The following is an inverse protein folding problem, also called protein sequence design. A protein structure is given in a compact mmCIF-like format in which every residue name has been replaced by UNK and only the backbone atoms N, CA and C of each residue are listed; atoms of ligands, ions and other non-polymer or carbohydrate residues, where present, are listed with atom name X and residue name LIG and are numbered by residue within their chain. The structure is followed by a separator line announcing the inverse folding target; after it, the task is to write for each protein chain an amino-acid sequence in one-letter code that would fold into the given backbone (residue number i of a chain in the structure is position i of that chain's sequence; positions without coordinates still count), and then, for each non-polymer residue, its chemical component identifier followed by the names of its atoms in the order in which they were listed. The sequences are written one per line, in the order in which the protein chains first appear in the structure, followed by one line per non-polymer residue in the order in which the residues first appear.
data_IF_407047391036
#
_entry.id   IF_407047391036
#
_cell.length_a   1.000
_cell.length_b   1.000
_cell.length_c   1.000
_cell.angle_alpha   90.00
_cell.angle_beta   90.00
_cell.angle_gamma   90.00
#
_symmetry.space_group_name_H-M   'P 1'
#
loop_
_entity.id
_entity.type
_entity.pdbx_description
1 polymer ?
2 non-polymer ?
3 non-polymer ?
4 non-polymer ?
5 water ?
#
# COMPACT_ATOMS: atom_id res chain seq x y z
N UNK A 10 -16.10 9.76 4.86
CA UNK A 10 -15.89 8.37 5.36
C UNK A 10 -15.20 7.48 4.36
N UNK A 11 -14.17 6.81 4.85
CA UNK A 11 -13.44 5.76 4.16
C UNK A 11 -14.41 4.57 4.18
N UNK A 12 -14.67 3.94 3.02
CA UNK A 12 -15.70 2.88 3.01
C UNK A 12 -15.28 1.59 3.76
N UNK A 13 -16.29 0.90 4.26
CA UNK A 13 -16.14 -0.39 4.85
C UNK A 13 -15.73 -1.36 3.72
N UNK A 14 -15.17 -2.50 4.05
CA UNK A 14 -14.86 -3.46 3.01
C UNK A 14 -16.14 -4.05 2.45
N UNK A 15 -16.09 -4.50 1.19
CA UNK A 15 -17.25 -5.09 0.52
C UNK A 15 -17.34 -6.59 0.75
N UNK A 16 -16.32 -7.18 1.38
CA UNK A 16 -16.28 -8.62 1.60
C UNK A 16 -17.04 -9.12 2.81
N UNK A 17 -17.12 -10.45 2.97
CA UNK A 17 -17.85 -11.08 4.08
C UNK A 17 -17.19 -11.04 5.47
N UNK A 18 -15.92 -10.68 5.56
CA UNK A 18 -15.22 -10.72 6.84
C UNK A 18 -15.22 -9.33 7.50
N UNK A 19 -15.49 -9.29 8.79
CA UNK A 19 -15.14 -8.16 9.65
C UNK A 19 -13.64 -7.89 9.58
N UNK A 20 -13.25 -6.64 9.79
CA UNK A 20 -11.85 -6.23 9.64
C UNK A 20 -11.24 -5.67 10.94
N UNK A 21 -10.04 -6.19 11.26
CA UNK A 21 -9.23 -5.70 12.35
C UNK A 21 -8.01 -4.94 11.86
N UNK A 22 -7.41 -4.15 12.72
CA UNK A 22 -6.19 -3.43 12.36
C UNK A 22 -5.27 -3.24 13.57
N UNK A 23 -3.96 -3.34 13.36
CA UNK A 23 -2.99 -3.05 14.42
C UNK A 23 -1.69 -2.58 13.79
N UNK A 24 -0.73 -2.15 14.63
CA UNK A 24 0.59 -1.74 14.14
C UNK A 24 1.66 -2.66 14.69
N UNK A 25 2.63 -2.99 13.84
CA UNK A 25 3.82 -3.76 14.26
C UNK A 25 5.11 -3.06 13.91
N UNK A 26 5.97 -2.87 14.91
CA UNK A 26 7.33 -2.41 14.66
C UNK A 26 8.34 -3.42 15.21
N UNK A 27 9.11 -4.05 14.32
CA UNK A 27 10.20 -4.96 14.75
C UNK A 27 11.35 -5.04 13.74
N UNK A 28 12.60 -4.82 14.14
CA UNK A 28 12.95 -4.33 15.48
C UNK A 28 12.50 -2.86 15.65
N UNK A 29 12.90 -2.26 16.77
CA UNK A 29 12.61 -0.86 17.10
C UNK A 29 13.43 0.20 16.33
N UNK A 30 14.44 -0.22 15.56
CA UNK A 30 15.43 0.69 14.97
C UNK A 30 14.96 1.18 13.61
N UNK A 31 15.63 2.21 13.09
CA UNK A 31 15.40 2.70 11.73
C UNK A 31 15.63 1.65 10.61
N UNK A 32 16.32 0.55 10.89
CA UNK A 32 16.45 -0.59 9.96
C UNK A 32 15.43 -1.72 10.19
N UNK A 33 14.61 -1.61 11.23
CA UNK A 33 13.54 -2.56 11.47
C UNK A 33 12.42 -2.39 10.48
N UNK A 34 11.44 -3.27 10.61
CA UNK A 34 10.21 -3.20 9.87
C UNK A 34 9.16 -2.44 10.68
N UNK A 35 8.42 -1.59 9.99
CA UNK A 35 7.24 -0.91 10.55
C UNK A 35 6.11 -1.13 9.54
N UNK A 36 5.00 -1.68 10.02
CA UNK A 36 3.85 -1.86 9.17
C UNK A 36 2.53 -1.72 9.93
N UNK A 37 1.49 -1.37 9.19
CA UNK A 37 0.13 -1.42 9.70
C UNK A 37 -0.53 -2.66 9.11
N UNK A 38 -1.06 -3.53 9.99
CA UNK A 38 -1.66 -4.77 9.60
C UNK A 38 -3.19 -4.64 9.55
N UNK A 39 -3.79 -5.10 8.45
CA UNK A 39 -5.24 -5.25 8.30
C UNK A 39 -5.52 -6.70 8.10
N UNK A 40 -6.50 -7.22 8.83
CA UNK A 40 -6.67 -8.66 8.90
C UNK A 40 -8.13 -9.03 9.17
N UNK A 41 -8.54 -10.24 8.74
CA UNK A 41 -9.88 -10.69 9.08
C UNK A 41 -10.03 -10.83 10.60
N UNK A 42 -11.05 -10.23 11.18
CA UNK A 42 -11.20 -10.21 12.62
C UNK A 42 -12.38 -11.03 13.12
N UNK A 43 -12.20 -11.54 14.33
CA UNK A 43 -13.19 -12.32 15.03
C UNK A 43 -14.39 -11.47 15.46
N UNK A 44 -14.10 -10.28 15.99
CA UNK A 44 -15.13 -9.41 16.57
C UNK A 44 -15.23 -8.07 15.83
N UNK A 45 -16.36 -7.42 16.03
CA UNK A 45 -16.71 -6.21 15.32
C UNK A 45 -17.22 -5.11 16.25
N UNK A 46 -16.92 -5.20 17.55
CA UNK A 46 -17.37 -4.25 18.57
C UNK A 46 -16.20 -3.45 19.21
N UNK A 47 -15.12 -3.31 18.46
CA UNK A 47 -13.97 -2.55 18.92
C UNK A 47 -14.05 -1.13 18.44
N UNK A 48 -13.23 -0.28 19.05
CA UNK A 48 -13.04 1.09 18.56
C UNK A 48 -12.48 1.07 17.15
N UNK A 49 -12.98 1.99 16.32
CA UNK A 49 -12.42 2.18 14.99
C UNK A 49 -10.99 2.68 15.11
N UNK A 50 -10.27 2.58 14.00
CA UNK A 50 -8.84 2.83 13.94
C UNK A 50 -8.57 4.31 13.59
N UNK A 51 -7.79 4.99 14.43
CA UNK A 51 -7.38 6.37 14.16
C UNK A 51 -6.56 6.44 12.86
N UNK A 52 -7.02 7.27 11.92
CA UNK A 52 -6.54 7.28 10.56
C UNK A 52 -5.10 7.80 10.40
N UNK A 53 -4.86 8.97 10.98
CA UNK A 53 -3.51 9.57 11.03
C UNK A 53 -3.20 9.74 12.54
N UNK A 54 -2.40 8.81 13.11
CA UNK A 54 -2.30 8.70 14.54
C UNK A 54 -1.32 9.57 15.31
N UNK A 55 -0.50 10.39 14.66
CA UNK A 55 0.40 11.31 15.37
C UNK A 55 0.50 12.64 14.67
N UNK A 56 0.65 13.67 15.49
CA UNK A 56 0.76 15.06 15.00
C UNK A 56 1.90 15.22 13.99
N UNK A 57 2.97 14.45 14.19
CA UNK A 57 4.16 14.57 13.36
C UNK A 57 3.88 14.18 11.89
N UNK A 58 2.95 13.26 11.65
CA UNK A 58 2.51 12.96 10.27
C UNK A 58 1.96 14.21 9.57
N UNK A 59 1.24 15.05 10.31
CA UNK A 59 0.72 16.31 9.74
C UNK A 59 1.82 17.32 9.41
N UNK A 60 2.83 17.41 10.26
CA UNK A 60 3.98 18.26 9.96
C UNK A 60 4.67 17.73 8.71
N UNK A 61 4.80 16.41 8.63
CA UNK A 61 5.32 15.73 7.45
C UNK A 61 4.53 16.10 6.20
N UNK A 62 3.21 16.03 6.30
CA UNK A 62 2.36 16.38 5.15
C UNK A 62 2.54 17.84 4.75
N UNK A 63 2.76 18.71 5.73
CA UNK A 63 2.93 20.12 5.45
C UNK A 63 4.25 20.42 4.70
N UNK A 64 5.32 19.75 5.11
CA UNK A 64 6.59 19.82 4.37
C UNK A 64 6.41 19.25 2.96
N UNK A 65 5.72 18.12 2.83
CA UNK A 65 5.49 17.53 1.52
C UNK A 65 4.73 18.49 0.60
N UNK A 66 3.77 19.24 1.16
CA UNK A 66 3.05 20.27 0.41
C UNK A 66 3.89 21.50 0.10
N UNK A 67 4.99 21.70 0.84
CA UNK A 67 5.82 22.88 0.70
C UNK A 67 5.25 24.10 1.40
N UNK A 68 4.42 23.89 2.43
CA UNK A 68 3.83 25.00 3.20
C UNK A 68 4.54 25.11 4.54
N UNK A 69 4.28 26.20 5.26
CA UNK A 69 4.81 26.37 6.64
C UNK A 69 4.35 25.18 7.47
N UNK A 70 5.10 24.87 8.54
CA UNK A 70 4.71 23.78 9.46
C UNK A 70 3.33 23.98 10.15
N UNK A 71 2.87 25.21 10.22
CA UNK A 71 1.62 25.57 10.86
C UNK A 71 0.41 25.22 10.02
N UNK A 72 0.60 25.03 8.72
CA UNK A 72 -0.38 24.33 7.91
C UNK A 72 -0.57 22.92 8.49
N UNK A 73 0.52 22.31 8.94
CA UNK A 73 0.44 21.00 9.63
C UNK A 73 -0.52 21.00 10.83
N UNK A 74 -0.37 21.97 11.72
CA UNK A 74 -1.31 22.14 12.83
C UNK A 74 -2.78 22.26 12.34
N UNK A 75 -2.99 22.98 11.23
CA UNK A 75 -4.31 23.17 10.65
C UNK A 75 -4.84 21.86 10.06
N UNK A 76 -3.97 21.10 9.41
CA UNK A 76 -4.36 19.78 8.88
C UNK A 76 -4.78 18.87 10.02
N UNK A 77 -4.04 18.94 11.12
CA UNK A 77 -4.31 18.10 12.25
C UNK A 77 -5.67 18.47 12.86
N UNK A 78 -5.92 19.76 13.04
CA UNK A 78 -7.24 20.20 13.45
C UNK A 78 -8.34 19.60 12.55
N UNK A 79 -8.12 19.58 11.24
CA UNK A 79 -9.15 19.14 10.30
C UNK A 79 -9.35 17.63 10.25
N UNK A 80 -8.25 16.88 10.35
CA UNK A 80 -8.26 15.45 10.10
C UNK A 80 -7.79 14.56 11.25
N UNK A 81 -7.36 15.17 12.36
CA UNK A 81 -6.67 14.43 13.42
C UNK A 81 -7.51 13.52 14.32
N UNK A 82 -8.82 13.67 14.30
CA UNK A 82 -9.76 12.80 15.01
C UNK A 82 -10.46 11.81 14.09
N UNK A 83 -10.15 11.88 12.78
CA UNK A 83 -10.79 11.04 11.79
C UNK A 83 -10.39 9.57 11.96
N UNK A 84 -11.36 8.68 11.80
CA UNK A 84 -11.11 7.25 11.91
C UNK A 84 -11.35 6.54 10.59
N UNK A 85 -10.95 5.28 10.53
CA UNK A 85 -11.15 4.40 9.39
C UNK A 85 -11.81 3.14 9.94
N UNK A 86 -12.76 2.52 9.19
CA UNK A 86 -13.59 1.47 9.79
C UNK A 86 -12.88 0.11 9.82
N UNK A 87 -11.89 0.00 10.70
CA UNK A 87 -11.27 -1.26 11.09
C UNK A 87 -11.20 -1.33 12.62
N UNK A 88 -11.49 -2.52 13.16
CA UNK A 88 -11.59 -2.76 14.58
C UNK A 88 -10.18 -2.80 15.15
N UNK A 89 -9.80 -1.73 15.86
CA UNK A 89 -8.43 -1.58 16.37
C UNK A 89 -8.12 -2.68 17.38
N UNK A 90 -7.05 -3.45 17.11
CA UNK A 90 -6.60 -4.57 17.95
C UNK A 90 -7.58 -5.71 18.17
N UNK A 91 -8.58 -5.84 17.31
CA UNK A 91 -9.52 -6.94 17.45
C UNK A 91 -8.74 -8.26 17.29
N UNK A 92 -9.17 -9.33 17.96
CA UNK A 92 -8.56 -10.63 17.70
C UNK A 92 -8.68 -11.09 16.24
N UNK A 93 -7.65 -11.78 15.76
CA UNK A 93 -7.66 -12.39 14.43
C UNK A 93 -8.76 -13.44 14.34
N UNK A 94 -9.46 -13.47 13.20
CA UNK A 94 -10.45 -14.53 12.98
C UNK A 94 -9.71 -15.86 12.81
N UNK A 95 -9.97 -16.83 13.69
CA UNK A 95 -9.21 -18.06 13.66
C UNK A 95 -9.76 -19.06 12.66
N UNK A 96 -9.01 -20.13 12.45
CA UNK A 96 -9.50 -21.34 11.77
C UNK A 96 -9.31 -21.39 10.27
N UNK A 97 -8.44 -20.52 9.76
CA UNK A 97 -8.24 -20.41 8.33
C UNK A 97 -6.90 -19.77 8.07
N UNK A 98 -6.22 -20.25 7.02
CA UNK A 98 -4.96 -19.64 6.56
C UNK A 98 -5.23 -18.59 5.49
N UNK A 99 -4.64 -17.41 5.69
CA UNK A 99 -4.91 -16.25 4.88
C UNK A 99 -3.74 -15.92 3.94
N UNK A 100 -4.03 -15.64 2.66
CA UNK A 100 -2.96 -15.09 1.82
C UNK A 100 -2.57 -13.68 2.24
N UNK A 101 -1.37 -13.28 1.84
CA UNK A 101 -0.71 -12.07 2.34
C UNK A 101 -0.39 -11.10 1.20
N UNK A 102 -0.76 -9.85 1.42
CA UNK A 102 -0.35 -8.74 0.56
C UNK A 102 0.57 -7.84 1.36
N UNK A 103 1.74 -7.53 0.79
CA UNK A 103 2.59 -6.47 1.32
C UNK A 103 2.24 -5.27 0.45
N UNK A 104 1.94 -4.15 1.09
CA UNK A 104 1.49 -2.94 0.39
C UNK A 104 2.51 -1.79 0.57
N UNK A 105 2.86 -1.13 -0.54
CA UNK A 105 3.82 -0.01 -0.55
C UNK A 105 3.19 1.35 -0.91
N UNK A 106 3.38 2.33 -0.02
CA UNK A 106 2.83 3.68 -0.17
C UNK A 106 3.66 4.55 -1.12
N UNK A 107 3.05 5.63 -1.58
CA UNK A 107 3.71 6.56 -2.51
C UNK A 107 4.57 7.62 -1.83
N UNK A 108 5.10 8.54 -2.64
CA UNK A 108 5.92 9.66 -2.19
C UNK A 108 5.10 10.65 -1.38
N UNK A 109 5.60 10.98 -0.18
CA UNK A 109 4.90 11.87 0.75
C UNK A 109 3.75 11.22 1.50
N UNK A 110 3.49 9.95 1.23
CA UNK A 110 2.46 9.21 1.95
C UNK A 110 3.11 8.52 3.18
N UNK A 111 2.39 7.62 3.81
CA UNK A 111 2.91 6.76 4.88
C UNK A 111 1.95 5.58 5.01
N UNK A 112 2.12 4.76 6.03
CA UNK A 112 1.46 3.44 6.07
C UNK A 112 -0.06 3.42 6.23
N UNK A 113 -0.62 4.48 6.79
CA UNK A 113 -2.02 4.49 7.21
C UNK A 113 -2.96 5.01 6.09
N UNK A 114 -2.42 5.51 4.98
CA UNK A 114 -3.25 6.26 4.01
C UNK A 114 -3.86 5.41 2.86
N UNK A 115 -3.82 4.10 3.02
CA UNK A 115 -4.42 3.21 2.04
C UNK A 115 -5.30 2.18 2.74
N UNK A 116 -6.04 2.64 3.75
CA UNK A 116 -6.95 1.79 4.49
C UNK A 116 -8.15 1.35 3.65
N UNK A 117 -8.61 2.17 2.71
CA UNK A 117 -9.73 1.75 1.84
C UNK A 117 -9.35 0.46 1.12
N UNK A 118 -8.15 0.43 0.53
CA UNK A 118 -7.63 -0.80 -0.08
C UNK A 118 -7.39 -1.92 0.95
N UNK A 119 -6.67 -1.64 2.03
CA UNK A 119 -6.29 -2.67 3.03
C UNK A 119 -7.50 -3.31 3.73
N UNK A 120 -8.43 -2.46 4.16
CA UNK A 120 -9.71 -2.91 4.69
C UNK A 120 -10.48 -3.78 3.71
N UNK A 121 -10.60 -3.34 2.46
CA UNK A 121 -11.40 -4.13 1.52
C UNK A 121 -10.76 -5.51 1.25
N UNK A 122 -9.44 -5.54 1.06
CA UNK A 122 -8.72 -6.80 0.88
C UNK A 122 -8.92 -7.70 2.09
N UNK A 123 -8.73 -7.14 3.30
CA UNK A 123 -8.98 -7.85 4.54
C UNK A 123 -10.39 -8.42 4.64
N UNK A 124 -11.37 -7.64 4.21
CA UNK A 124 -12.77 -8.08 4.27
C UNK A 124 -13.07 -9.30 3.37
N UNK A 125 -12.21 -9.54 2.38
CA UNK A 125 -12.30 -10.72 1.52
C UNK A 125 -11.38 -11.88 1.95
N UNK A 126 -10.69 -11.75 3.09
CA UNK A 126 -9.87 -12.82 3.67
C UNK A 126 -8.38 -12.76 3.38
N UNK A 127 -7.85 -11.55 3.14
CA UNK A 127 -6.39 -11.31 3.08
C UNK A 127 -5.89 -10.71 4.38
N UNK A 128 -4.66 -11.04 4.75
CA UNK A 128 -3.90 -10.23 5.69
C UNK A 128 -3.09 -9.30 4.82
N UNK A 129 -3.07 -8.01 5.17
CA UNK A 129 -2.41 -6.95 4.41
C UNK A 129 -1.41 -6.24 5.31
N UNK A 130 -0.15 -6.22 4.88
CA UNK A 130 0.90 -5.54 5.62
C UNK A 130 1.31 -4.29 4.87
N UNK A 131 0.80 -3.14 5.32
CA UNK A 131 1.18 -1.85 4.73
C UNK A 131 2.43 -1.32 5.42
N UNK A 132 3.57 -1.45 4.73
CA UNK A 132 4.84 -1.07 5.32
C UNK A 132 4.98 0.45 5.39
N UNK A 133 5.77 0.93 6.34
CA UNK A 133 6.16 2.33 6.38
C UNK A 133 7.64 2.35 6.05
N UNK A 134 7.95 3.02 4.96
CA UNK A 134 9.30 3.09 4.44
C UNK A 134 10.12 4.11 5.21
N UNK A 135 11.37 3.72 5.46
CA UNK A 135 12.36 4.58 6.15
C UNK A 135 13.41 5.16 5.19
N UNK A 136 13.02 5.31 3.93
CA UNK A 136 13.92 5.80 2.87
C UNK A 136 13.89 7.31 2.69
N UNK A 137 13.16 7.99 3.60
CA UNK A 137 12.85 9.43 3.54
C UNK A 137 11.93 9.78 2.35
N UNK A 138 11.16 8.78 1.84
CA UNK A 138 10.09 9.04 0.88
C UNK A 138 8.75 9.21 1.57
N UNK A 139 8.65 8.77 2.83
CA UNK A 139 7.45 9.01 3.63
C UNK A 139 7.43 10.48 4.05
N UNK A 140 6.24 11.08 4.14
CA UNK A 140 6.11 12.44 4.71
C UNK A 140 6.77 12.52 6.08
N UNK A 141 6.46 11.51 6.87
CA UNK A 141 7.11 11.29 8.14
C UNK A 141 7.07 9.80 8.42
N UNK A 142 7.98 9.36 9.29
CA UNK A 142 7.93 8.04 9.94
C UNK A 142 8.71 8.11 11.26
N UNK A 143 8.62 7.08 12.08
CA UNK A 143 9.40 7.04 13.30
C UNK A 143 9.93 5.67 13.68
N UNK A 144 10.85 5.71 14.66
CA UNK A 144 11.53 4.53 15.21
C UNK A 144 12.22 4.98 16.49
N UNK A 145 13.01 4.07 17.09
CA UNK A 145 13.66 4.31 18.37
C UNK A 145 15.17 4.10 18.24
N UNK A 146 15.90 4.99 18.90
CA UNK A 146 17.34 5.05 18.77
C UNK A 146 18.00 3.82 19.35
N UNK A 147 17.42 3.33 20.44
CA UNK A 147 17.93 2.13 21.09
C UNK A 147 16.83 1.53 21.97
N UNK A 148 17.18 0.49 22.72
CA UNK A 148 16.19 -0.25 23.51
C UNK A 148 15.57 0.60 24.62
N UNK A 149 16.40 1.40 25.30
CA UNK A 149 15.92 2.35 26.33
C UNK A 149 14.81 3.24 25.82
N UNK A 150 15.04 3.87 24.66
CA UNK A 150 14.07 4.77 24.02
C UNK A 150 12.73 4.09 23.64
N UNK A 151 12.82 2.87 23.13
CA UNK A 151 11.63 2.07 22.80
C UNK A 151 10.78 1.77 24.04
N UNK A 152 11.43 1.36 25.13
CA UNK A 152 10.76 1.14 26.42
C UNK A 152 9.92 2.32 26.87
N UNK A 153 10.54 3.49 26.93
CA UNK A 153 9.84 4.70 27.38
C UNK A 153 9.03 5.40 26.30
N UNK A 154 9.02 4.88 25.09
CA UNK A 154 8.26 5.49 23.99
C UNK A 154 8.81 6.83 23.51
N UNK A 155 10.14 6.98 23.56
CA UNK A 155 10.83 8.20 23.09
C UNK A 155 11.11 8.11 21.58
N UNK A 156 10.14 8.58 20.79
CA UNK A 156 10.17 8.43 19.34
C UNK A 156 11.17 9.39 18.68
N UNK A 157 11.95 8.89 17.72
CA UNK A 157 12.71 9.76 16.84
C UNK A 157 12.02 9.83 15.47
N UNK A 158 11.86 11.03 14.95
CA UNK A 158 11.12 11.24 13.72
C UNK A 158 12.05 11.52 12.55
N UNK A 159 11.67 10.97 11.39
CA UNK A 159 12.42 11.08 10.14
C UNK A 159 11.47 11.65 9.09
N UNK A 160 11.80 12.80 8.54
CA UNK A 160 10.90 13.52 7.64
C UNK A 160 11.32 13.39 6.19
N UNK A 161 10.36 13.57 5.29
CA UNK A 161 10.59 13.63 3.84
C UNK A 161 11.85 14.36 3.44
N UNK A 162 12.65 13.72 2.58
CA UNK A 162 13.81 14.36 1.98
C UNK A 162 13.42 15.05 0.67
N UNK A 163 13.72 16.33 0.56
CA UNK A 163 13.52 17.05 -0.70
C UNK A 163 14.81 17.00 -1.48
N UNK A 164 14.69 16.77 -2.78
CA UNK A 164 15.84 16.54 -3.66
C UNK A 164 16.08 17.69 -4.58
N UNK A 165 17.35 17.95 -4.84
CA UNK A 165 17.76 18.83 -5.91
C UNK A 165 17.63 18.02 -7.20
N UNK A 166 17.36 18.70 -8.31
CA UNK A 166 17.20 18.05 -9.63
C UNK A 166 18.38 17.16 -9.99
N UNK A 167 19.59 17.57 -9.61
CA UNK A 167 20.80 16.80 -9.79
C UNK A 167 20.80 15.44 -9.05
N UNK A 168 20.02 15.31 -7.97
CA UNK A 168 19.92 14.08 -7.16
C UNK A 168 18.82 13.13 -7.56
N UNK A 169 17.87 13.57 -8.39
CA UNK A 169 16.64 12.80 -8.65
C UNK A 169 16.91 11.37 -9.12
N UNK A 170 17.64 11.19 -10.21
CA UNK A 170 17.80 9.85 -10.80
C UNK A 170 18.42 8.90 -9.79
N UNK A 171 19.57 9.31 -9.27
CA UNK A 171 20.33 8.50 -8.34
C UNK A 171 19.59 8.19 -7.04
N UNK A 172 19.07 9.21 -6.37
CA UNK A 172 18.47 9.02 -5.06
C UNK A 172 17.13 8.28 -5.18
N UNK A 173 16.33 8.57 -6.21
CA UNK A 173 15.08 7.80 -6.42
C UNK A 173 15.34 6.31 -6.65
N UNK A 174 16.41 5.98 -7.35
CA UNK A 174 16.78 4.57 -7.55
C UNK A 174 17.25 3.95 -6.20
N UNK A 175 18.07 4.67 -5.42
CA UNK A 175 18.53 4.17 -4.11
C UNK A 175 17.30 3.89 -3.24
N UNK A 176 16.33 4.79 -3.29
CA UNK A 176 15.12 4.68 -2.49
C UNK A 176 14.25 3.47 -2.86
N UNK A 177 14.05 3.26 -4.17
CA UNK A 177 13.19 2.14 -4.60
C UNK A 177 13.85 0.81 -4.23
N UNK A 178 15.16 0.78 -4.22
CA UNK A 178 15.85 -0.47 -3.86
C UNK A 178 15.72 -0.71 -2.36
N UNK A 179 15.88 0.37 -1.56
CA UNK A 179 15.59 0.27 -0.14
C UNK A 179 14.15 -0.16 0.14
N UNK A 180 13.22 0.46 -0.57
CA UNK A 180 11.79 0.10 -0.48
C UNK A 180 11.58 -1.41 -0.73
N UNK A 181 12.16 -1.91 -1.79
CA UNK A 181 12.13 -3.35 -2.11
C UNK A 181 12.64 -4.21 -0.96
N UNK A 182 13.80 -3.84 -0.43
CA UNK A 182 14.37 -4.52 0.73
C UNK A 182 13.44 -4.48 1.94
N UNK A 183 12.76 -3.36 2.15
CA UNK A 183 11.81 -3.24 3.25
C UNK A 183 10.58 -4.12 3.03
N UNK A 184 10.17 -4.32 1.77
CA UNK A 184 9.07 -5.25 1.47
C UNK A 184 9.49 -6.67 1.76
N UNK A 185 10.68 -7.08 1.30
CA UNK A 185 11.17 -8.43 1.55
C UNK A 185 11.37 -8.67 3.04
N UNK A 186 11.93 -7.69 3.74
CA UNK A 186 12.09 -7.80 5.19
C UNK A 186 10.75 -7.94 5.90
N UNK A 187 9.77 -7.15 5.49
CA UNK A 187 8.44 -7.25 6.10
C UNK A 187 7.84 -8.63 5.87
N UNK A 188 8.01 -9.20 4.67
CA UNK A 188 7.55 -10.58 4.40
C UNK A 188 8.19 -11.60 5.34
N UNK A 189 9.51 -11.54 5.46
CA UNK A 189 10.27 -12.44 6.32
C UNK A 189 9.81 -12.38 7.79
N UNK A 190 9.56 -11.17 8.29
CA UNK A 190 9.05 -10.99 9.64
C UNK A 190 7.70 -11.68 9.84
N UNK A 191 6.77 -11.45 8.91
CA UNK A 191 5.43 -12.04 8.99
C UNK A 191 5.53 -13.56 8.87
N UNK A 192 6.35 -14.04 7.93
CA UNK A 192 6.54 -15.49 7.76
C UNK A 192 7.20 -16.10 9.01
N UNK A 193 8.10 -15.39 9.67
CA UNK A 193 8.71 -15.88 10.92
C UNK A 193 7.75 -15.90 12.09
N UNK A 194 6.91 -14.87 12.19
CA UNK A 194 5.83 -14.87 13.17
C UNK A 194 4.83 -16.00 12.87
N UNK A 195 4.56 -16.27 11.60
CA UNK A 195 3.70 -17.39 11.21
C UNK A 195 4.29 -18.70 11.70
N UNK A 196 5.60 -18.81 11.56
CA UNK A 196 6.38 -19.94 12.05
C UNK A 196 6.80 -19.88 13.52
N UNK A 197 6.12 -19.03 14.32
CA UNK A 197 6.11 -19.09 15.80
C UNK A 197 7.21 -18.39 16.58
N UNK A 198 8.16 -17.78 15.88
CA UNK A 198 9.20 -16.98 16.51
C UNK A 198 8.60 -15.88 17.42
N UNK A 199 8.92 -15.93 18.74
CA UNK A 199 8.52 -14.81 19.60
C UNK A 199 9.05 -13.50 19.01
N UNK A 200 8.20 -12.49 18.98
CA UNK A 200 8.56 -11.17 18.50
C UNK A 200 7.92 -10.19 19.49
N UNK A 201 8.73 -9.39 20.16
CA UNK A 201 8.21 -8.34 21.05
C UNK A 201 7.99 -7.08 20.23
N UNK A 202 6.73 -6.75 19.98
CA UNK A 202 6.37 -5.55 19.24
C UNK A 202 6.97 -4.36 20.00
N UNK A 203 7.69 -3.51 19.28
CA UNK A 203 8.31 -2.33 19.89
C UNK A 203 7.25 -1.30 20.31
N UNK A 204 6.06 -1.39 19.71
CA UNK A 204 4.91 -0.63 20.14
C UNK A 204 4.11 -1.46 21.17
N UNK A 205 3.75 -0.83 22.28
CA UNK A 205 3.09 -1.54 23.38
C UNK A 205 1.58 -1.54 23.10
N UNK A 206 1.14 -2.49 22.27
CA UNK A 206 -0.25 -2.57 21.82
C UNK A 206 -0.86 -3.89 22.27
N UNK A 207 -2.14 -3.89 22.57
CA UNK A 207 -2.80 -5.10 23.08
C UNK A 207 -3.31 -5.97 21.93
N UNK A 208 -2.38 -6.35 21.06
CA UNK A 208 -2.61 -7.33 20.02
C UNK A 208 -1.45 -8.31 20.10
N UNK A 209 -1.74 -9.48 20.62
CA UNK A 209 -0.77 -10.54 20.72
C UNK A 209 -0.38 -11.13 19.36
N UNK A 210 0.89 -10.94 18.98
CA UNK A 210 1.41 -11.44 17.71
C UNK A 210 1.36 -12.96 17.55
N UNK A 211 1.29 -13.69 18.65
CA UNK A 211 1.16 -15.15 18.58
C UNK A 211 -0.12 -15.67 17.88
N UNK A 212 -1.08 -14.78 17.66
CA UNK A 212 -2.28 -15.06 16.90
C UNK A 212 -2.00 -15.41 15.48
N UNK A 213 -0.97 -14.78 14.92
CA UNK A 213 -0.62 -14.98 13.53
C UNK A 213 0.09 -16.31 13.25
N UNK A 214 0.53 -16.99 14.32
CA UNK A 214 1.11 -18.32 14.19
C UNK A 214 0.16 -19.22 13.42
N UNK A 215 0.68 -19.91 12.41
CA UNK A 215 -0.10 -20.83 11.55
C UNK A 215 -1.34 -20.21 10.87
N UNK A 216 -1.30 -18.88 10.66
CA UNK A 216 -2.42 -18.13 10.05
C UNK A 216 -2.19 -17.64 8.62
N UNK A 217 -0.96 -17.80 8.09
CA UNK A 217 -0.60 -17.34 6.74
C UNK A 217 -0.60 -18.54 5.78
N UNK A 218 -1.21 -18.35 4.62
CA UNK A 218 -1.12 -19.30 3.50
C UNK A 218 0.23 -18.96 2.83
N UNK A 219 1.27 -19.69 3.22
CA UNK A 219 2.65 -19.20 3.04
C UNK A 219 3.14 -19.07 1.60
N UNK A 220 2.53 -19.76 0.65
CA UNK A 220 2.88 -19.59 -0.77
C UNK A 220 2.06 -18.48 -1.51
N UNK A 221 1.03 -17.95 -0.87
CA UNK A 221 0.10 -17.08 -1.52
C UNK A 221 0.43 -15.65 -1.12
N UNK A 222 1.56 -15.18 -1.65
CA UNK A 222 2.05 -13.83 -1.32
C UNK A 222 2.06 -12.93 -2.55
N UNK A 223 1.53 -11.72 -2.38
CA UNK A 223 1.57 -10.72 -3.42
C UNK A 223 2.08 -9.42 -2.87
N UNK A 224 2.49 -8.54 -3.78
CA UNK A 224 2.96 -7.21 -3.42
C UNK A 224 2.10 -6.25 -4.23
N UNK A 225 1.58 -5.20 -3.58
CA UNK A 225 0.74 -4.17 -4.21
C UNK A 225 1.23 -2.79 -3.78
N UNK A 226 1.08 -1.76 -4.62
CA UNK A 226 1.46 -0.43 -4.21
C UNK A 226 1.07 0.63 -5.20
N UNK A 227 1.10 1.87 -4.71
CA UNK A 227 0.62 3.04 -5.41
C UNK A 227 1.74 4.00 -5.65
N UNK A 228 1.85 4.48 -6.89
CA UNK A 228 2.74 5.58 -7.28
C UNK A 228 4.20 5.12 -7.12
N UNK A 229 4.96 5.70 -6.18
CA UNK A 229 6.30 5.22 -5.83
C UNK A 229 6.20 3.74 -5.37
N UNK A 230 5.14 3.41 -4.67
CA UNK A 230 4.83 2.05 -4.31
C UNK A 230 4.59 1.10 -5.49
N UNK A 231 4.16 1.62 -6.64
CA UNK A 231 3.99 0.83 -7.86
C UNK A 231 5.33 0.45 -8.46
N UNK A 232 6.27 1.40 -8.48
CA UNK A 232 7.67 1.05 -8.82
C UNK A 232 8.25 0.05 -7.82
N UNK A 233 7.87 0.19 -6.56
CA UNK A 233 8.36 -0.69 -5.50
C UNK A 233 7.88 -2.13 -5.73
N UNK A 234 6.62 -2.30 -6.13
CA UNK A 234 6.09 -3.63 -6.54
C UNK A 234 7.06 -4.29 -7.52
N UNK A 235 7.43 -3.53 -8.55
CA UNK A 235 8.21 -4.07 -9.65
C UNK A 235 9.64 -4.42 -9.26
N UNK A 236 10.29 -3.49 -8.56
CA UNK A 236 11.61 -3.76 -7.99
C UNK A 236 11.59 -5.00 -7.08
N UNK A 237 10.57 -5.06 -6.21
CA UNK A 237 10.38 -6.14 -5.25
C UNK A 237 10.27 -7.51 -5.96
N UNK A 238 9.41 -7.59 -6.96
CA UNK A 238 9.25 -8.81 -7.78
C UNK A 238 10.55 -9.27 -8.40
N UNK A 239 11.31 -8.31 -8.93
CA UNK A 239 12.57 -8.61 -9.59
C UNK A 239 13.62 -9.22 -8.64
N UNK A 240 13.53 -8.89 -7.35
CA UNK A 240 14.52 -9.38 -6.40
C UNK A 240 14.07 -10.39 -5.35
N UNK A 241 12.77 -10.69 -5.28
CA UNK A 241 12.25 -11.60 -4.27
C UNK A 241 11.20 -12.49 -4.95
N UNK A 242 11.63 -13.70 -5.33
CA UNK A 242 10.74 -14.65 -5.98
C UNK A 242 9.66 -15.23 -5.05
N UNK A 243 9.73 -14.90 -3.74
CA UNK A 243 8.68 -15.31 -2.79
C UNK A 243 7.38 -14.59 -3.09
N UNK A 244 7.45 -13.39 -3.65
CA UNK A 244 6.26 -12.68 -4.14
C UNK A 244 5.84 -13.31 -5.47
N UNK A 245 4.61 -13.82 -5.54
CA UNK A 245 4.18 -14.63 -6.69
C UNK A 245 3.50 -13.83 -7.77
N UNK A 246 2.98 -12.64 -7.41
CA UNK A 246 2.56 -11.66 -8.40
C UNK A 246 2.50 -10.26 -7.80
N UNK A 247 2.34 -9.27 -8.67
CA UNK A 247 2.25 -7.88 -8.23
C UNK A 247 1.17 -7.08 -8.92
N UNK A 248 0.66 -6.08 -8.22
CA UNK A 248 -0.31 -5.15 -8.77
C UNK A 248 0.19 -3.73 -8.54
N UNK A 249 0.38 -3.01 -9.64
CA UNK A 249 0.96 -1.66 -9.60
C UNK A 249 -0.18 -0.67 -9.86
N UNK A 250 -0.49 0.10 -8.83
CA UNK A 250 -1.57 1.09 -8.86
C UNK A 250 -0.99 2.41 -9.23
N UNK A 251 -1.29 2.83 -10.46
CA UNK A 251 -0.83 4.08 -11.00
C UNK A 251 0.68 4.25 -10.73
N UNK A 252 1.47 3.27 -11.15
CA UNK A 252 2.90 3.31 -10.88
C UNK A 252 3.62 4.57 -11.41
N UNK A 253 4.52 5.11 -10.59
CA UNK A 253 5.48 6.12 -11.02
C UNK A 253 6.78 5.42 -11.35
N UNK A 254 7.09 5.30 -12.64
CA UNK A 254 8.14 4.39 -13.10
C UNK A 254 9.59 4.93 -13.05
N UNK A 255 9.75 6.24 -12.91
CA UNK A 255 11.06 6.92 -12.93
C UNK A 255 12.14 6.30 -12.02
N UNK A 256 11.78 5.87 -10.78
CA UNK A 256 12.83 5.30 -9.89
C UNK A 256 13.56 4.03 -10.40
N UNK A 257 12.90 3.26 -11.27
CA UNK A 257 13.40 1.95 -11.66
C UNK A 257 14.66 2.04 -12.46
N UNK A 258 15.62 1.18 -12.15
CA UNK A 258 16.83 1.08 -12.95
C UNK A 258 16.57 0.37 -14.27
N UNK A 259 17.37 0.67 -15.28
CA UNK A 259 17.24 0.04 -16.61
C UNK A 259 17.30 -1.48 -16.58
N UNK A 260 18.00 -2.00 -15.58
CA UNK A 260 18.20 -3.44 -15.42
C UNK A 260 16.96 -4.25 -15.02
N UNK A 261 15.96 -3.66 -14.37
CA UNK A 261 14.85 -4.45 -13.78
C UNK A 261 13.86 -4.95 -14.82
N UNK A 262 13.75 -4.23 -15.95
CA UNK A 262 12.62 -4.41 -16.88
C UNK A 262 12.49 -5.80 -17.47
N UNK A 263 13.61 -6.37 -17.88
CA UNK A 263 13.71 -7.76 -18.30
C UNK A 263 13.75 -8.82 -17.16
N UNK A 264 13.58 -8.40 -15.90
CA UNK A 264 13.86 -9.29 -14.75
C UNK A 264 12.64 -9.51 -13.83
N UNK A 265 11.45 -9.50 -14.42
CA UNK A 265 10.22 -9.67 -13.66
C UNK A 265 9.46 -10.88 -14.19
N UNK A 266 9.83 -12.09 -13.74
CA UNK A 266 9.09 -13.24 -14.24
C UNK A 266 7.64 -13.36 -13.80
N UNK A 267 7.26 -12.73 -12.69
CA UNK A 267 5.92 -12.90 -12.12
C UNK A 267 4.84 -12.11 -12.89
N UNK A 268 3.60 -12.60 -12.85
CA UNK A 268 2.45 -11.82 -13.36
C UNK A 268 2.33 -10.45 -12.72
N UNK A 269 2.01 -9.45 -13.54
CA UNK A 269 2.00 -8.05 -13.12
C UNK A 269 0.84 -7.33 -13.79
N UNK A 270 0.10 -6.58 -12.97
CA UNK A 270 -1.14 -5.90 -13.33
C UNK A 270 -0.92 -4.39 -13.09
N UNK A 271 -1.08 -3.61 -14.16
CA UNK A 271 -1.08 -2.15 -14.06
C UNK A 271 -2.53 -1.70 -14.01
N UNK A 272 -2.89 -1.02 -12.92
CA UNK A 272 -4.20 -0.34 -12.78
C UNK A 272 -3.90 1.15 -12.73
N UNK A 273 -4.28 1.86 -13.79
CA UNK A 273 -3.97 3.30 -13.91
C UNK A 273 -5.19 4.18 -13.76
N UNK A 274 -4.94 5.43 -13.40
CA UNK A 274 -5.93 6.48 -13.48
C UNK A 274 -5.86 7.10 -14.88
N UNK A 275 -6.96 7.70 -15.33
CA UNK A 275 -7.00 8.35 -16.64
C UNK A 275 -6.07 9.56 -16.75
N UNK A 276 -6.05 10.41 -15.71
CA UNK A 276 -5.42 11.73 -15.82
C UNK A 276 -3.96 11.83 -15.32
N UNK A 277 -3.49 10.89 -14.52
CA UNK A 277 -2.07 10.88 -14.08
C UNK A 277 -1.07 10.57 -15.21
N UNK A 278 -1.39 9.58 -16.02
CA UNK A 278 -0.38 8.94 -16.87
C UNK A 278 0.10 9.81 -18.02
N UNK A 279 1.28 9.49 -18.52
CA UNK A 279 1.95 10.29 -19.54
C UNK A 279 2.87 9.36 -20.34
N UNK A 280 3.15 9.70 -21.60
CA UNK A 280 3.90 8.77 -22.46
C UNK A 280 5.18 8.15 -21.86
N UNK A 281 6.05 8.95 -21.24
CA UNK A 281 7.32 8.43 -20.68
C UNK A 281 7.08 7.30 -19.67
N UNK A 282 6.07 7.49 -18.81
CA UNK A 282 5.68 6.49 -17.84
C UNK A 282 5.09 5.24 -18.49
N UNK A 283 4.21 5.43 -19.46
CA UNK A 283 3.58 4.30 -20.17
C UNK A 283 4.63 3.47 -20.92
N UNK A 284 5.57 4.14 -21.58
CA UNK A 284 6.68 3.49 -22.30
C UNK A 284 7.48 2.56 -21.36
N UNK A 285 7.79 3.05 -20.17
CA UNK A 285 8.42 2.25 -19.13
C UNK A 285 7.59 1.02 -18.72
N UNK A 286 6.29 1.19 -18.55
CA UNK A 286 5.41 0.03 -18.26
C UNK A 286 5.47 -1.00 -19.39
N UNK A 287 5.41 -0.54 -20.63
CA UNK A 287 5.48 -1.43 -21.77
C UNK A 287 6.83 -2.15 -21.94
N UNK A 288 7.90 -1.59 -21.37
CA UNK A 288 9.18 -2.27 -21.26
C UNK A 288 9.14 -3.49 -20.31
N UNK A 289 8.11 -3.58 -19.48
CA UNK A 289 7.94 -4.76 -18.64
C UNK A 289 7.33 -5.95 -19.41
N UNK A 290 6.88 -5.73 -20.65
CA UNK A 290 6.17 -6.75 -21.43
C UNK A 290 7.14 -7.64 -22.23
N UNK A 291 6.74 -8.90 -22.40
CA UNK A 291 7.37 -9.93 -23.29
C UNK A 291 6.36 -11.09 -23.44
N UNK A 292 6.41 -11.86 -24.57
CA UNK A 292 5.38 -12.91 -24.80
C UNK A 292 5.25 -13.98 -23.72
N UNK A 293 6.36 -14.35 -23.09
CA UNK A 293 6.34 -15.34 -21.99
C UNK A 293 5.73 -14.83 -20.66
N UNK A 294 5.55 -13.53 -20.54
CA UNK A 294 5.11 -12.90 -19.30
C UNK A 294 3.65 -12.52 -19.34
N UNK A 295 3.03 -12.67 -18.17
CA UNK A 295 1.64 -12.33 -17.96
C UNK A 295 1.59 -10.86 -17.56
N UNK A 296 0.98 -10.04 -18.41
CA UNK A 296 0.86 -8.62 -18.17
C UNK A 296 -0.53 -8.17 -18.50
N UNK A 297 -1.12 -7.38 -17.59
CA UNK A 297 -2.44 -6.79 -17.80
C UNK A 297 -2.38 -5.32 -17.43
N UNK A 298 -3.19 -4.52 -18.12
CA UNK A 298 -3.29 -3.07 -17.93
C UNK A 298 -4.73 -2.58 -18.11
N UNK A 299 -5.19 -1.80 -17.14
CA UNK A 299 -6.47 -1.10 -17.28
C UNK A 299 -6.36 0.31 -16.74
N UNK A 300 -7.29 1.14 -17.24
CA UNK A 300 -7.37 2.54 -16.90
C UNK A 300 -8.82 2.84 -16.46
N UNK A 301 -8.93 3.45 -15.29
CA UNK A 301 -10.21 3.81 -14.69
C UNK A 301 -10.63 5.18 -15.27
N UNK A 302 -11.76 5.19 -15.99
CA UNK A 302 -12.29 6.40 -16.63
C UNK A 302 -12.65 7.48 -15.62
N UNK A 303 -12.22 8.70 -15.90
CA UNK A 303 -12.58 9.86 -15.08
C UNK A 303 -11.85 9.94 -13.74
N UNK A 304 -10.81 9.11 -13.57
CA UNK A 304 -10.09 9.02 -12.32
C UNK A 304 -8.78 9.82 -12.33
N UNK A 305 -8.34 10.17 -11.13
CA UNK A 305 -7.10 10.90 -10.92
C UNK A 305 -6.21 10.07 -9.99
N UNK A 306 -4.94 10.45 -9.95
CA UNK A 306 -3.91 9.77 -9.19
C UNK A 306 -4.32 9.52 -7.73
N UNK A 307 -5.01 10.48 -7.12
CA UNK A 307 -5.42 10.34 -5.73
C UNK A 307 -6.60 9.38 -5.46
N UNK A 308 -7.29 8.92 -6.51
CA UNK A 308 -8.41 7.94 -6.33
C UNK A 308 -7.93 6.63 -5.62
N UNK A 309 -6.64 6.32 -5.68
CA UNK A 309 -6.13 5.12 -5.01
C UNK A 309 -5.85 5.28 -3.52
N UNK A 310 -5.83 6.53 -3.02
CA UNK A 310 -5.45 6.81 -1.63
C UNK A 310 -6.63 7.40 -0.86
N UNK A 311 -6.49 7.42 0.46
CA UNK A 311 -7.62 7.66 1.37
C UNK A 311 -8.13 9.10 1.42
N UNK A 312 -7.28 10.05 1.04
CA UNK A 312 -7.67 11.45 1.03
C UNK A 312 -8.75 11.74 -0.03
N UNK A 313 -8.96 10.82 -0.99
CA UNK A 313 -10.10 10.90 -1.91
C UNK A 313 -11.44 10.79 -1.17
N UNK A 314 -11.43 10.23 0.03
CA UNK A 314 -12.63 10.14 0.88
C UNK A 314 -12.71 11.19 1.99
N UNK A 315 -11.70 12.04 2.14
CA UNK A 315 -11.55 12.89 3.35
C UNK A 315 -12.22 14.26 3.29
N UNK A 316 -12.57 14.72 2.09
CA UNK A 316 -13.24 16.01 1.90
C UNK A 316 -14.48 15.82 1.07
N UNK A 317 -15.27 16.88 0.98
CA UNK A 317 -16.46 16.90 0.15
C UNK A 317 -16.20 16.75 -1.33
N UNK A 318 -17.27 16.55 -2.10
CA UNK A 318 -17.17 16.37 -3.55
C UNK A 318 -16.53 17.60 -4.18
N UNK A 319 -17.07 18.77 -3.88
CA UNK A 319 -16.63 20.01 -4.51
C UNK A 319 -15.16 20.32 -4.21
N UNK A 320 -14.80 20.50 -2.95
CA UNK A 320 -13.42 20.80 -2.59
C UNK A 320 -12.50 19.65 -3.02
N UNK A 321 -12.97 18.42 -2.94
CA UNK A 321 -12.24 17.26 -3.46
C UNK A 321 -11.77 17.36 -4.91
N UNK A 322 -12.65 17.85 -5.80
CA UNK A 322 -12.34 17.97 -7.22
C UNK A 322 -11.35 19.12 -7.49
N UNK A 323 -11.53 20.23 -6.78
CA UNK A 323 -10.58 21.36 -6.82
C UNK A 323 -9.13 21.01 -6.47
N UNK A 324 -8.97 20.22 -5.41
CA UNK A 324 -7.63 19.82 -4.92
C UNK A 324 -7.00 18.61 -5.63
N UNK A 325 -7.68 18.09 -6.65
CA UNK A 325 -7.34 16.85 -7.37
C UNK A 325 -7.27 15.61 -6.46
N UNK A 326 -8.04 15.63 -5.37
CA UNK A 326 -8.22 14.46 -4.53
C UNK A 326 -9.31 13.56 -5.13
N UNK A 327 -10.26 14.15 -5.86
CA UNK A 327 -11.33 13.42 -6.53
C UNK A 327 -11.27 13.69 -8.04
N UNK A 328 -11.75 12.73 -8.83
CA UNK A 328 -11.91 12.91 -10.26
C UNK A 328 -13.36 13.01 -10.66
N UNK A 329 -13.62 12.91 -11.95
CA UNK A 329 -14.98 13.03 -12.46
C UNK A 329 -15.83 11.85 -11.95
N UNK A 330 -15.20 10.69 -11.90
CA UNK A 330 -15.78 9.47 -11.33
C UNK A 330 -15.97 9.54 -9.80
N UNK A 331 -17.04 8.92 -9.32
CA UNK A 331 -17.25 8.75 -7.88
C UNK A 331 -16.15 7.92 -7.22
N UNK A 332 -15.62 8.39 -6.09
CA UNK A 332 -14.48 7.75 -5.43
C UNK A 332 -14.73 6.30 -5.02
N UNK A 333 -15.92 6.02 -4.48
CA UNK A 333 -16.29 4.65 -4.08
C UNK A 333 -16.38 3.74 -5.28
N UNK A 334 -16.97 4.23 -6.37
CA UNK A 334 -17.05 3.48 -7.62
C UNK A 334 -15.63 3.12 -8.13
N UNK A 335 -14.74 4.10 -8.15
CA UNK A 335 -13.37 3.90 -8.67
C UNK A 335 -12.61 2.86 -7.86
N UNK A 336 -12.59 3.03 -6.56
CA UNK A 336 -11.87 2.10 -5.69
C UNK A 336 -12.49 0.70 -5.71
N UNK A 337 -13.82 0.59 -5.82
CA UNK A 337 -14.49 -0.73 -6.00
C UNK A 337 -13.94 -1.45 -7.22
N UNK A 338 -13.78 -0.73 -8.32
CA UNK A 338 -13.23 -1.29 -9.55
C UNK A 338 -11.79 -1.75 -9.39
N UNK A 339 -10.92 -0.85 -8.90
CA UNK A 339 -9.54 -1.18 -8.60
C UNK A 339 -9.41 -2.42 -7.68
N UNK A 340 -10.17 -2.41 -6.59
CA UNK A 340 -10.15 -3.49 -5.60
C UNK A 340 -10.72 -4.81 -6.13
N UNK A 341 -11.87 -4.76 -6.83
CA UNK A 341 -12.45 -6.01 -7.43
C UNK A 341 -11.57 -6.63 -8.52
N UNK A 342 -11.05 -5.78 -9.40
CA UNK A 342 -10.11 -6.20 -10.45
C UNK A 342 -8.85 -6.82 -9.84
N UNK A 343 -8.34 -6.19 -8.78
CA UNK A 343 -7.19 -6.71 -8.03
C UNK A 343 -7.50 -8.10 -7.44
N UNK A 344 -8.67 -8.23 -6.83
CA UNK A 344 -9.13 -9.51 -6.28
C UNK A 344 -9.18 -10.65 -7.30
N UNK A 345 -9.71 -10.36 -8.48
CA UNK A 345 -9.76 -11.33 -9.56
C UNK A 345 -8.34 -11.73 -9.98
N UNK A 346 -7.48 -10.73 -10.20
CA UNK A 346 -6.08 -10.97 -10.57
C UNK A 346 -5.36 -11.84 -9.54
N UNK A 347 -5.48 -11.49 -8.26
CA UNK A 347 -4.87 -12.26 -7.16
C UNK A 347 -5.35 -13.71 -7.13
N UNK A 348 -6.65 -13.91 -7.33
CA UNK A 348 -7.20 -15.26 -7.35
C UNK A 348 -6.56 -16.08 -8.49
N UNK A 349 -6.48 -15.48 -9.67
CA UNK A 349 -5.92 -16.18 -10.82
C UNK A 349 -4.46 -16.58 -10.56
N UNK A 350 -3.65 -15.66 -10.05
CA UNK A 350 -2.21 -15.89 -10.00
C UNK A 350 -1.66 -16.40 -8.66
N UNK A 351 -2.49 -16.41 -7.63
CA UNK A 351 -2.17 -17.08 -6.37
C UNK A 351 -2.88 -18.40 -6.22
N UNK A 352 -3.80 -18.73 -7.13
CA UNK A 352 -4.51 -19.99 -7.07
C UNK A 352 -5.44 -20.06 -5.87
N UNK A 353 -6.21 -19.00 -5.67
CA UNK A 353 -7.16 -18.94 -4.56
C UNK A 353 -8.45 -19.66 -4.97
N UNK A 354 -9.14 -20.21 -3.97
CA UNK A 354 -10.39 -20.95 -4.18
C UNK A 354 -11.58 -20.19 -3.60
N UNK A 355 -11.69 -18.94 -3.99
CA UNK A 355 -12.76 -18.03 -3.61
C UNK A 355 -13.59 -17.74 -4.87
N UNK A 356 -14.43 -16.71 -4.80
CA UNK A 356 -15.33 -16.35 -5.89
C UNK A 356 -14.90 -15.07 -6.63
N UNK A 357 -13.61 -14.69 -6.50
CA UNK A 357 -13.13 -13.42 -7.05
C UNK A 357 -13.08 -13.42 -8.59
N UNK A 358 -13.15 -14.61 -9.21
CA UNK A 358 -13.27 -14.73 -10.66
C UNK A 358 -14.58 -14.16 -11.25
N UNK A 359 -15.55 -13.84 -10.39
CA UNK A 359 -16.72 -13.07 -10.83
C UNK A 359 -16.31 -11.72 -11.44
N UNK A 360 -15.13 -11.20 -11.06
CA UNK A 360 -14.63 -9.94 -11.61
C UNK A 360 -13.55 -10.10 -12.69
N UNK A 361 -13.46 -11.29 -13.33
CA UNK A 361 -12.44 -11.52 -14.37
C UNK A 361 -12.53 -10.50 -15.51
N UNK A 362 -13.75 -10.09 -15.81
CA UNK A 362 -13.99 -9.12 -16.90
C UNK A 362 -13.34 -7.77 -16.66
N UNK A 363 -13.16 -7.41 -15.38
CA UNK A 363 -12.49 -6.17 -15.01
C UNK A 363 -10.99 -6.18 -15.31
N UNK A 364 -10.36 -7.35 -15.20
CA UNK A 364 -8.93 -7.51 -15.57
C UNK A 364 -8.71 -7.12 -17.04
N UNK A 365 -9.69 -7.43 -17.90
CA UNK A 365 -9.65 -7.05 -19.32
C UNK A 365 -10.27 -5.65 -19.59
N UNK A 366 -10.68 -4.94 -18.54
CA UNK A 366 -11.18 -3.57 -18.67
C UNK A 366 -12.53 -3.52 -19.35
N UNK A 367 -13.33 -4.57 -19.14
CA UNK A 367 -14.68 -4.69 -19.71
C UNK A 367 -15.66 -4.25 -18.65
N UNK A 368 -16.00 -2.96 -18.73
CA UNK A 368 -16.86 -2.25 -17.78
C UNK A 368 -17.03 -0.85 -18.36
N UNK A 369 -18.20 -0.23 -18.18
CA UNK A 369 -18.41 1.10 -18.77
C UNK A 369 -17.48 2.19 -18.19
N UNK A 370 -16.97 2.00 -16.96
CA UNK A 370 -15.97 2.90 -16.37
C UNK A 370 -14.51 2.44 -16.52
N UNK A 371 -14.25 1.46 -17.40
CA UNK A 371 -12.88 1.02 -17.66
C UNK A 371 -12.52 1.21 -19.11
N UNK A 372 -11.24 1.50 -19.33
CA UNK A 372 -10.62 1.57 -20.64
C UNK A 372 -9.66 0.40 -20.67
N UNK A 373 -9.82 -0.51 -21.63
CA UNK A 373 -8.81 -1.55 -21.73
C UNK A 373 -7.44 -0.94 -22.05
N UNK A 374 -6.42 -1.41 -21.35
CA UNK A 374 -5.08 -0.93 -21.55
C UNK A 374 -4.95 0.49 -21.08
N UNK A 375 -4.58 1.38 -21.99
CA UNK A 375 -4.36 2.80 -21.69
C UNK A 375 -4.93 3.75 -22.73
N UNK A 376 -5.39 4.91 -22.24
CA UNK A 376 -5.78 6.03 -23.10
C UNK A 376 -4.58 6.76 -23.72
N UNK A 377 -3.36 6.53 -23.21
CA UNK A 377 -2.19 7.31 -23.63
C UNK A 377 -1.56 6.76 -24.91
N UNK A 378 -1.47 7.60 -25.93
CA UNK A 378 -0.75 7.30 -27.16
C UNK A 378 0.76 7.56 -26.98
N UNK A 379 1.57 6.64 -27.53
CA UNK A 379 3.03 6.69 -27.43
C UNK A 379 3.68 6.64 -28.83
N UNK A 380 3.18 7.52 -29.70
CA UNK A 380 3.87 8.00 -30.90
C UNK A 380 3.42 9.45 -31.11
X LIG B 1 15.93 -11.09 -2.48
X LIG C 1 -11.52 -1.44 21.55
X LIG D 1 2.12 11.00 -3.64
X LIG D 1 2.10 11.48 -5.00
X LIG D 1 1.37 12.75 -5.29
X LIG D 1 2.87 12.73 -5.32
X LIG D 1 0.29 10.62 -1.64
X LIG D 1 0.43 12.08 0.25
X LIG D 1 -0.83 11.69 0.64
X LIG D 1 -1.55 10.77 -0.12
X LIG D 1 -2.87 10.36 0.29
X LIG D 1 -0.97 10.23 -1.26
X LIG D 1 0.00 9.85 -4.09
X LIG D 1 1.02 9.94 -3.09
X LIG D 1 1.71 8.76 -2.69
X LIG D 1 1.00 11.55 -0.88
X LIG D 1 -3.92 10.05 0.61
X LIG D 1 2.01 10.80 -5.69
X LIG D 1 0.94 13.24 -4.56
X LIG D 1 0.89 12.84 -6.14
X LIG D 1 3.32 12.77 -6.18
X LIG D 1 3.36 13.15 -4.61
X LIG D 1 0.91 12.72 0.76
X LIG D 1 -1.22 12.06 1.42
X LIG D 1 -1.44 9.61 -1.78
X LIG D 1 1.86 11.81 -1.15
X LIG D 1 2.84 11.10 -3.16
#
# INVERSE_FOLDING_TARGET
MAAASFGQTKIPRGNGPYSVGCTDLMFDHTNKGTFLRLYYPSQDNDRLDTLWIPNKEYFWGLSKFLGTHWLMGNILRLLFGSMTTPANWNSPLRPGEKYPLVVFSHGLGAFRTLYSAIGIDLASHGFIVAAVEHRDRSASATYYFKDQSAAEIGDKSWLYLRTLKQEEETHIRNEQVRQRAKECSQALSLILDIDHGKPVKNALDLKFDMEQLKDSIDREKIAVIGHSFGGATVIQTLSEDQRFRCGIALDAWMFPLGDEVYSRIPQPLFFINSEYFQYPANIIKMKKCYSPDKERKMITIRGSVHQNFADFTFATGKIIGHMLKLKGDIDSNVAIDLSNKASLAFLQKHLGLHKDFDQWDCLIEGDDENLIPGTNINTTNQHHHHHH
NA NA
CL CL
7BX N4 C5 C6 C7 C8 C10 C11 C12 C13 C15 O1 S2 O3 C9 N14 H17 H19 H18 H20 H21 H23 H24 H25 H22 H16
#
